data_IF_951678456884
#
_entry.id   IF_951678456884
#
_cell.length_a   1.000
_cell.length_b   1.000
_cell.length_c   1.000
_cell.angle_alpha   90.00
_cell.angle_beta   90.00
_cell.angle_gamma   90.00
#
_symmetry.space_group_name_H-M   'P 1'
#
loop_
_entity.id
_entity.type
_entity.pdbx_description
1 polymer ?
#
# COMPACT_ATOMS: atom_id res chain seq x y z
N UNK A 1 -0.91 -12.87 -3.33
CA UNK A 1 -2.15 -12.42 -2.86
C UNK A 1 -2.84 -12.78 -1.15
N UNK A 2 -2.19 -13.74 -0.69
CA UNK A 2 -3.06 -13.84 0.64
C UNK A 2 -2.35 -13.02 1.43
N UNK A 3 -1.29 -12.34 1.61
CA UNK A 3 -0.86 -11.55 2.69
C UNK A 3 -1.66 -10.32 2.17
N UNK A 4 -1.41 -9.39 0.82
CA UNK A 4 -2.08 -8.03 0.69
C UNK A 4 -3.74 -8.36 0.74
N UNK A 5 -4.56 -9.49 0.79
CA UNK A 5 -6.08 -9.14 1.29
C UNK A 5 -6.44 -9.03 2.74
N UNK A 6 -5.25 -10.46 3.19
CA UNK A 6 -5.54 -10.82 4.69
C UNK A 6 -4.69 -9.83 6.25
N UNK A 7 -3.76 -9.38 5.52
CA UNK A 7 -2.69 -8.92 6.55
C UNK A 7 -2.81 -7.24 6.27
N UNK A 8 -2.53 -6.83 4.89
CA UNK A 8 -2.83 -5.30 4.54
C UNK A 8 -4.09 -4.72 4.44
N UNK A 9 -4.85 -5.10 3.89
CA UNK A 9 -6.43 -4.53 3.32
C UNK A 9 -7.14 -4.24 4.75
N UNK A 10 -7.03 -5.25 5.92
CA UNK A 10 -7.84 -5.08 7.11
C UNK A 10 -7.19 -3.78 8.23
N UNK A 11 -5.93 -3.54 7.87
CA UNK A 11 -5.47 -2.61 8.78
C UNK A 11 -5.50 -1.50 8.42
N UNK A 12 -5.02 -1.49 6.82
CA UNK A 12 -5.46 0.09 6.02
C UNK A 12 -6.75 0.56 5.75
N UNK A 13 -7.32 -0.53 6.03
CA UNK A 13 -9.21 -0.29 5.84
C UNK A 13 -9.76 0.18 7.36
N UNK A 14 -8.93 -0.06 8.75
CA UNK A 14 -9.22 0.44 9.74
C UNK A 14 -8.81 2.03 10.09
N UNK A 15 -7.68 1.78 9.32
CA UNK A 15 -7.41 3.73 9.16
C UNK A 15 -7.68 4.62 8.42
N UNK A 16 -8.39 3.73 6.96
CA UNK A 16 -8.87 4.39 5.55
C UNK A 16 -10.10 4.94 5.77
N UNK A 17 -10.99 4.11 6.31
CA UNK A 17 -12.74 4.49 6.24
C UNK A 17 -13.51 5.46 7.36
N UNK A 18 -12.50 5.33 8.68
CA UNK A 18 -12.63 6.21 9.30
C UNK A 18 -12.87 7.74 9.38
N UNK A 19 -11.49 8.02 7.71
CA UNK A 19 -11.40 9.17 7.26
C UNK A 19 -11.74 10.13 6.33
N UNK A 20 -12.91 8.58 5.82
CA UNK A 20 -13.93 9.35 4.82
C UNK A 20 -15.31 9.05 5.21
N UNK A 21 -15.31 8.90 6.95
CA UNK A 21 -16.49 9.26 7.29
C UNK A 21 -17.68 7.49 7.10
N UNK A 22 -17.37 6.80 6.92
CA UNK A 22 -17.90 5.35 6.46
C UNK A 22 -18.17 4.13 7.64
N UNK A 23 -16.51 4.93 8.81
CA UNK A 23 -16.62 4.25 10.29
C UNK A 23 -16.14 5.28 11.09
N UNK A 24 -17.12 5.06 12.39
CA UNK A 24 -16.98 6.27 13.10
C UNK A 24 -15.39 6.33 13.52
N UNK A 25 -14.96 7.60 13.97
CA UNK A 25 -13.96 8.05 14.16
C UNK A 25 -13.61 7.42 15.81
N UNK A 26 -12.57 6.42 16.23
CA UNK A 26 -12.01 6.17 17.11
C UNK A 26 -10.53 6.59 17.22
N UNK A 27 -9.85 7.53 17.75
CA UNK A 27 -8.15 7.88 18.23
C UNK A 27 -7.61 6.23 17.96
N UNK A 28 -7.50 5.26 19.40
CA UNK A 28 -6.97 4.47 19.44
C UNK A 28 -6.86 3.21 18.88
N UNK A 29 -8.28 3.05 17.47
CA UNK A 29 -8.56 1.99 16.82
C UNK A 29 -7.86 2.71 15.55
N UNK A 30 -7.86 4.10 15.08
CA UNK A 30 -6.74 4.47 13.87
C UNK A 30 -5.55 4.48 14.34
N UNK A 31 -5.10 4.66 15.28
CA UNK A 31 -3.29 4.97 15.67
C UNK A 31 -2.83 3.61 15.94
N UNK A 32 -3.86 2.36 16.13
CA UNK A 32 -3.50 0.69 16.18
C UNK A 32 -3.59 0.49 15.20
N UNK A 33 -4.32 1.03 14.22
CA UNK A 33 -4.57 0.69 12.72
C UNK A 33 -3.35 0.92 11.51
N UNK A 34 -3.02 2.32 11.96
CA UNK A 34 -1.47 3.17 11.51
C UNK A 34 -0.39 2.20 11.93
N UNK A 35 0.04 1.65 12.94
CA UNK A 35 0.68 0.82 13.66
C UNK A 35 0.76 -0.40 13.31
N UNK A 36 0.01 -1.31 13.01
CA UNK A 36 -0.35 -2.48 12.22
C UNK A 36 0.09 -2.26 11.09
N UNK A 37 -0.47 -1.39 9.66
CA UNK A 37 -0.17 -1.08 8.23
C UNK A 37 1.16 -1.08 8.50
N UNK A 38 1.70 0.06 9.28
CA UNK A 38 3.34 0.10 9.10
C UNK A 38 4.45 -0.82 9.32
N UNK A 39 3.99 -2.12 9.82
CA UNK A 39 4.33 -3.17 10.43
C UNK A 39 4.48 -4.07 8.95
N UNK A 40 2.98 -3.79 8.76
CA UNK A 40 3.05 -4.51 7.26
C UNK A 40 3.88 -4.00 5.89
N UNK A 41 4.01 -2.34 5.87
CA UNK A 41 4.38 -2.24 4.77
C UNK A 41 5.81 -2.23 5.00
N UNK A 42 6.63 -2.08 6.19
CA UNK A 42 7.58 -2.41 6.47
C UNK A 42 8.20 -4.24 6.29
N UNK A 43 7.46 -5.05 6.32
CA UNK A 43 7.92 -6.54 5.67
C UNK A 43 7.97 -6.32 3.74
N UNK A 44 7.04 -5.48 3.07
CA UNK A 44 7.26 -5.29 1.92
C UNK A 44 8.76 -4.60 1.67
N UNK A 45 8.56 -3.29 1.98
CA UNK A 45 10.09 -2.85 2.12
C UNK A 45 11.03 -3.55 2.38
N UNK A 46 11.52 -3.97 3.33
CA UNK A 46 12.78 -5.17 3.68
C UNK A 46 12.57 -6.64 2.59
N UNK A 47 11.76 -6.37 1.59
CA UNK A 47 11.55 -8.01 0.05
C UNK A 47 11.70 -6.67 -0.35
N UNK A 48 10.91 -5.68 -1.71
CA UNK A 48 11.23 -4.85 -2.39
C UNK A 48 13.06 -4.19 -2.13
N UNK A 49 13.30 -3.90 -1.11
CA UNK A 49 14.96 -3.61 -1.19
C UNK A 49 15.67 -4.22 -2.12
N UNK A 50 15.65 -5.42 -2.03
CA UNK A 50 16.49 -6.62 -2.81
C UNK A 50 15.70 -6.97 -4.62
N UNK A 51 14.72 -6.53 -4.42
CA UNK A 51 13.67 -7.23 -5.56
C UNK A 51 12.80 -5.83 -5.92
N UNK A 52 12.78 -5.83 -7.47
CA UNK A 52 12.07 -4.64 -8.15
C UNK A 52 10.78 -4.91 -8.07
N UNK A 53 10.34 -6.14 -8.33
CA UNK A 53 9.01 -6.54 -7.96
C UNK A 53 8.58 -7.51 -6.90
N UNK A 54 7.32 -7.68 -6.80
CA UNK A 54 6.89 -8.65 -5.95
C UNK A 54 7.31 -10.08 -5.77
N UNK A 55 7.31 -10.66 -7.38
CA UNK A 55 7.76 -12.07 -7.39
C UNK A 55 8.66 -11.98 -8.92
N UNK A 56 9.79 -12.40 -8.85
CA UNK A 56 11.04 -12.76 -9.65
C UNK A 56 11.35 -10.78 -10.49
N UNK A 57 11.58 -11.18 -11.42
CA UNK A 57 11.98 -10.08 -12.14
C UNK A 57 11.08 -9.27 -13.37
N UNK A 58 9.80 -9.34 -13.49
CA UNK A 58 8.96 -8.82 -14.19
C UNK A 58 7.02 -8.36 -13.30
N UNK A 59 6.72 -7.60 -13.60
CA UNK A 59 4.94 -7.21 -13.22
C UNK A 59 4.26 -8.51 -13.64
N UNK A 60 3.72 -9.10 -11.94
CA UNK A 60 2.98 -9.79 -11.92
C UNK A 60 1.41 -9.53 -11.37
N UNK A 61 1.12 -10.28 -11.67
CA UNK A 61 -0.60 -10.47 -11.15
C UNK A 61 0.02 -9.97 -9.50
N UNK A 62 0.67 -10.57 -9.04
CA UNK A 62 0.75 -10.01 -7.33
C UNK A 62 1.17 -8.63 -7.14
N UNK A 63 1.80 -7.85 -8.47
CA UNK A 63 1.92 -6.88 -8.03
C UNK A 63 0.96 -5.92 -8.23
N UNK A 64 0.24 -5.82 -9.73
CA UNK A 64 -1.21 -5.37 -9.98
C UNK A 64 -2.40 -5.70 -8.79
N UNK A 65 -2.33 -6.79 -8.32
CA UNK A 65 -3.49 -6.85 -7.06
C UNK A 65 -3.02 -5.94 -5.81
N UNK A 66 -1.50 -6.15 -5.15
CA UNK A 66 -0.82 -5.39 -4.28
C UNK A 66 -0.89 -3.96 -4.10
N UNK A 67 -0.43 -3.53 -5.37
CA UNK A 67 -1.09 -1.91 -6.02
C UNK A 67 -2.31 -1.54 -5.67
N UNK A 68 -3.25 -2.35 -6.36
CA UNK A 68 -4.50 -1.90 -5.85
C UNK A 68 -4.94 -1.43 -3.94
N UNK A 69 -4.74 -2.62 -3.92
CA UNK A 69 -4.61 -2.64 -2.47
C UNK A 69 -4.05 -1.70 -1.43
N UNK A 70 -3.11 -1.13 -1.71
CA UNK A 70 -2.39 -0.27 -1.22
C UNK A 70 -2.51 1.70 -1.72
N UNK A 71 -3.47 1.60 -3.01
CA UNK A 71 -3.53 2.58 -3.37
C UNK A 71 -3.95 3.58 -2.69
N UNK A 72 -5.20 3.53 -1.49
CA UNK A 72 -5.83 4.38 -0.64
C UNK A 72 -4.39 4.89 0.16
N UNK A 73 -3.88 4.47 0.59
CA UNK A 73 -2.74 4.34 1.08
C UNK A 73 -2.14 6.00 0.73
N UNK A 74 -1.28 5.57 -0.78
CA UNK A 74 -0.93 6.55 -0.88
C UNK A 74 -2.09 7.82 -1.49
N UNK A 75 -3.00 7.67 -1.72
CA UNK A 75 -3.68 8.41 -2.48
C UNK A 75 -4.05 9.44 -1.01
N UNK A 76 -3.81 8.81 0.48
CA UNK A 76 -4.68 9.85 1.58
C UNK A 76 -3.67 10.16 2.65
N UNK A 77 -2.97 9.12 2.73
CA UNK A 77 -2.08 9.27 4.15
C UNK A 77 -0.54 9.09 4.09
N UNK A 78 -0.30 7.61 3.23
CA UNK A 78 1.37 7.74 2.91
C UNK A 78 1.90 9.22 2.51
N UNK A 79 1.96 10.38 2.82
CA UNK A 79 2.79 11.68 2.72
C UNK A 79 4.09 11.50 2.04
N UNK A 80 4.45 12.48 2.23
CA UNK A 80 5.86 13.33 1.71
C UNK A 80 6.96 12.00 2.84
N UNK A 81 6.52 12.19 4.38
CA UNK A 81 7.82 11.89 5.08
C UNK A 81 7.83 10.50 5.20
N UNK A 82 6.18 9.34 5.58
CA UNK A 82 6.07 8.13 5.24
C UNK A 82 7.41 7.98 4.02
N UNK A 83 6.76 8.17 2.64
CA UNK A 83 7.38 7.72 1.85
C UNK A 83 8.98 7.70 1.74
N UNK A 84 9.52 8.96 2.49
CA UNK A 84 11.17 9.26 2.32
C UNK A 84 11.65 7.82 3.22
N UNK A 85 10.60 7.45 4.63
CA UNK A 85 10.58 6.18 4.80
C UNK A 85 10.80 5.02 4.71
N UNK A 86 9.86 4.93 3.13
CA UNK A 86 9.28 3.76 2.98
C UNK A 86 10.02 3.92 1.35
N UNK A 87 11.29 4.18 0.75
CA UNK A 87 11.14 4.39 -0.78
C UNK A 87 11.71 2.64 -1.47
N UNK A 88 11.87 2.14 -0.65
CA UNK A 88 11.24 0.86 -1.97
C UNK A 88 9.95 0.53 -2.34
N UNK A 89 9.25 0.68 -1.07
CA UNK A 89 7.64 0.30 -1.43
C UNK A 89 7.04 1.73 -2.15
N UNK A 90 7.83 2.94 -2.25
CA UNK A 90 6.89 4.10 -2.83
C UNK A 90 7.62 3.77 -4.24
N UNK A 91 8.54 3.42 -4.60
CA UNK A 91 9.27 3.20 -6.27
C UNK A 91 8.83 1.79 -6.75
N UNK A 92 8.26 1.08 -5.91
CA UNK A 92 7.22 -0.20 -6.53
C UNK A 92 6.26 0.47 -6.87
N UNK A 93 5.66 1.00 -6.27
CA UNK A 93 4.46 1.56 -6.05
C UNK A 93 4.12 2.52 -7.17
N UNK A 94 5.21 3.39 -7.60
CA UNK A 94 5.12 4.59 -8.54
C UNK A 94 5.44 3.28 -9.88
N UNK A 95 6.32 2.47 -9.71
CA UNK A 95 7.17 1.81 -11.23
C UNK A 95 5.69 0.82 -11.87
N UNK A 96 4.39 0.48 -11.08
CA UNK A 96 3.84 -0.89 -10.72
C UNK A 96 2.81 0.43 -11.76
N UNK A 97 2.00 1.62 -11.02
CA UNK A 97 0.70 2.18 -11.07
C UNK A 97 0.93 3.32 -12.52
N UNK A 98 2.19 3.26 -13.17
CA UNK A 98 2.75 4.07 -14.17
C UNK A 98 2.80 3.14 -15.59
N UNK A 99 2.33 1.84 -15.29
CA UNK A 99 2.17 0.47 -16.03
C UNK A 99 1.65 0.91 -17.38
N UNK A 100 0.65 0.83 -17.98
CA UNK A 100 -0.54 1.00 -19.11
C UNK A 100 -1.58 0.31 -18.48
N UNK A 101 -1.31 -1.03 -17.99
CA UNK A 101 -2.15 -2.33 -17.65
C UNK A 101 -3.17 -1.40 -16.64
N UNK A 102 -2.25 -0.62 -15.57
CA UNK A 102 -2.73 -0.55 -14.04
C UNK A 102 -3.29 1.50 -14.43
N UNK A 103 -2.79 1.71 -15.09
CA UNK A 103 -2.84 3.28 -15.20
C UNK A 103 -3.91 3.73 -15.93
N UNK A 104 -4.25 2.75 -17.12
CA UNK A 104 -5.63 3.13 -18.01
C UNK A 104 -6.75 2.77 -17.24
N UNK A 105 -6.95 2.00 -16.11
CA UNK A 105 -7.78 1.44 -15.62
C UNK A 105 -8.25 2.40 -14.22
N UNK A 106 -6.95 2.57 -13.46
CA UNK A 106 -7.00 3.43 -12.31
C UNK A 106 -6.89 4.75 -11.73
N UNK A 107 -6.36 5.38 -13.34
CA UNK A 107 -5.92 6.93 -13.33
C UNK A 107 -4.25 6.64 -13.01
N UNK A 108 -3.77 7.93 -13.65
CA UNK A 108 -1.85 7.89 -12.78
C UNK A 108 -2.03 8.49 -11.58
N UNK A 109 -1.50 8.15 -10.62
CA UNK A 109 -1.12 8.34 -9.05
C UNK A 109 -0.85 9.99 -9.06
#
# INVERSE_FOLDING_TARGET
MSFANAEVLPSLGGWFRPLIGRDPYNKKNVEDSQKATDLKMKTMEDHLMLNTYLVGERVTLADIFTAAMVSRGFQFFFDKAWREEHPSVTRWYETVANQSIYADVAGKP
#
